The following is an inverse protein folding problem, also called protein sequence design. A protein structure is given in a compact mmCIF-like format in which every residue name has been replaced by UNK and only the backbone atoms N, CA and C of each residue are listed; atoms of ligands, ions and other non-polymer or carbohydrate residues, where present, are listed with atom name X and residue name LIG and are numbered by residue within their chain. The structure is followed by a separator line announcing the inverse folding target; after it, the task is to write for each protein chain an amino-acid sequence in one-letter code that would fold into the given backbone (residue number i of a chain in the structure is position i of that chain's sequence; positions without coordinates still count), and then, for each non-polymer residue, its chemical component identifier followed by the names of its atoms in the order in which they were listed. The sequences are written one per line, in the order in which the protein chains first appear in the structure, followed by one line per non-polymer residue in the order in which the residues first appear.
data_IF_429736899498
#
_entry.id   IF_429736899498
#
_cell.length_a   1.000
_cell.length_b   1.000
_cell.length_c   1.000
_cell.angle_alpha   90.00
_cell.angle_beta   90.00
_cell.angle_gamma   90.00
#
_symmetry.space_group_name_H-M   'P 1'
#
loop_
_entity.id
_entity.type
_entity.pdbx_description
1 polymer ?
#
# COMPACT_ATOMS: atom_id res chain seq x y z
N UNK A 1 -9.25 -26.51 9.87
CA UNK A 1 -10.21 -26.18 11.66
C UNK A 1 -11.07 -27.24 11.84
N UNK A 2 -10.91 -27.26 13.11
CA UNK A 2 -12.10 -28.35 13.56
C UNK A 2 -13.34 -28.42 13.04
N UNK A 3 -14.26 -29.31 12.69
CA UNK A 3 -15.38 -29.07 12.38
C UNK A 3 -16.22 -28.66 13.73
N UNK A 4 -17.61 -27.84 12.89
CA UNK A 4 -18.41 -27.12 13.75
C UNK A 4 -17.82 -26.24 14.92
N UNK A 5 -16.63 -25.28 14.20
CA UNK A 5 -16.65 -23.82 15.11
C UNK A 5 -17.62 -22.70 15.58
N UNK A 6 -18.85 -23.30 14.37
CA UNK A 6 -20.43 -22.17 14.72
C UNK A 6 -20.48 -22.57 16.37
N UNK A 7 -20.56 -23.81 16.87
CA UNK A 7 -21.04 -23.89 17.80
C UNK A 7 -20.68 -23.68 18.94
N UNK A 8 -19.34 -22.92 19.05
CA UNK A 8 -18.17 -21.49 20.11
C UNK A 8 -18.81 -20.45 20.00
N UNK A 9 -20.22 -20.24 19.99
CA UNK A 9 -20.77 -18.81 19.69
C UNK A 9 -19.87 -17.73 20.78
N UNK A 10 -19.61 -18.21 21.99
CA UNK A 10 -18.92 -17.22 23.10
C UNK A 10 -17.26 -17.51 23.03
N UNK A 11 -16.62 -18.18 21.93
CA UNK A 11 -14.81 -17.97 21.56
C UNK A 11 -14.77 -16.10 21.11
N UNK A 12 -14.20 -15.73 22.48
CA UNK A 12 -13.11 -14.58 22.40
C UNK A 12 -12.17 -14.98 21.47
N UNK A 13 -11.47 -15.80 21.25
CA UNK A 13 -10.34 -15.61 20.61
C UNK A 13 -9.85 -16.65 19.82
N UNK A 14 -9.65 -16.52 18.13
CA UNK A 14 -9.44 -17.32 17.40
C UNK A 14 -8.39 -15.92 16.44
N UNK A 15 -7.26 -16.82 16.70
CA UNK A 15 -6.22 -15.85 15.35
C UNK A 15 -6.35 -16.14 14.20
N UNK A 16 -6.59 -17.26 13.46
CA UNK A 16 -6.19 -17.93 12.42
C UNK A 16 -7.32 -19.08 12.69
N UNK A 17 -8.15 -18.84 11.23
CA UNK A 17 -9.66 -19.74 10.63
C UNK A 17 -8.95 -20.14 9.32
N UNK A 18 -8.92 -21.16 8.34
CA UNK A 18 -8.58 -21.78 7.46
C UNK A 18 -9.76 -22.20 6.68
N UNK A 19 -10.38 -21.75 5.90
CA UNK A 19 -11.49 -22.31 4.81
C UNK A 19 -11.11 -23.79 4.38
N UNK A 20 -11.91 -24.57 4.77
CA UNK A 20 -11.86 -25.57 3.67
C UNK A 20 -12.64 -25.66 2.49
N UNK A 21 -11.95 -26.51 1.93
CA UNK A 21 -12.60 -27.28 0.30
C UNK A 21 -14.18 -28.05 0.69
N UNK A 22 -14.66 -28.46 -0.54
CA UNK A 22 -16.20 -28.86 -0.34
C UNK A 22 -16.40 -29.74 0.90
N UNK A 23 -15.49 -30.40 1.73
CA UNK A 23 -15.65 -31.28 3.23
C UNK A 23 -14.96 -30.46 3.67
N UNK A 24 -14.80 -29.15 4.15
CA UNK A 24 -13.86 -28.77 5.37
C UNK A 24 -14.86 -27.49 5.78
N UNK A 25 -14.30 -27.11 6.50
CA UNK A 25 -15.15 -25.85 7.39
C UNK A 25 -14.97 -24.18 6.35
N UNK A 26 -16.60 -24.47 6.33
CA UNK A 26 -17.28 -23.06 5.59
C UNK A 26 -16.73 -22.24 5.77
N UNK A 27 -16.85 -21.22 5.69
CA UNK A 27 -16.40 -19.85 5.85
C UNK A 27 -17.39 -18.93 6.78
N UNK A 28 -18.72 -19.99 6.57
CA UNK A 28 -20.38 -19.55 6.88
C UNK A 28 -20.57 -19.82 8.99
N UNK A 29 -19.39 -20.17 8.91
CA UNK A 29 -18.75 -20.81 10.62
C UNK A 29 -18.35 -19.99 11.10
N UNK A 30 -18.01 -18.54 10.69
CA UNK A 30 -17.40 -17.42 11.20
C UNK A 30 -18.29 -16.48 11.59
N UNK A 31 -19.77 -16.11 11.10
CA UNK A 31 -21.13 -15.83 11.36
C UNK A 31 -21.50 -16.24 13.03
N UNK A 32 -21.46 -17.21 13.18
CA UNK A 32 -21.54 -17.62 14.84
C UNK A 32 -20.81 -17.19 15.64
N UNK A 33 -19.52 -16.94 15.07
CA UNK A 33 -18.33 -16.34 16.45
C UNK A 33 -18.54 -14.93 16.28
N UNK A 34 -18.81 -14.12 16.67
CA UNK A 34 -19.36 -13.11 17.01
C UNK A 34 -18.82 -11.79 17.85
N UNK A 35 -18.15 -12.50 19.59
CA UNK A 35 -17.72 -12.40 20.15
C UNK A 35 -16.29 -11.87 20.05
N UNK A 36 -15.35 -12.62 18.93
CA UNK A 36 -14.27 -12.74 18.17
C UNK A 36 -13.71 -11.50 18.83
N UNK A 37 -12.81 -11.18 19.86
CA UNK A 37 -12.07 -9.80 20.15
C UNK A 37 -10.31 -9.68 19.28
N UNK A 38 -10.08 -8.63 19.09
CA UNK A 38 -8.75 -8.56 18.90
C UNK A 38 -8.28 -8.57 17.03
N UNK A 39 -7.57 -9.59 16.81
CA UNK A 39 -7.06 -10.37 15.32
C UNK A 39 -7.73 -11.64 15.45
N UNK A 40 -8.18 -11.32 13.71
CA UNK A 40 -8.70 -12.28 13.24
C UNK A 40 -7.94 -12.54 11.67
N UNK A 41 -7.12 -13.96 11.56
CA UNK A 41 -6.84 -14.17 9.86
C UNK A 41 -7.34 -15.59 9.47
N UNK A 42 -7.59 -14.94 7.89
CA UNK A 42 -8.67 -15.95 7.36
C UNK A 42 -7.83 -16.22 6.45
N UNK A 43 -7.21 -17.75 6.38
CA UNK A 43 -6.27 -18.76 5.29
C UNK A 43 -7.41 -18.85 4.35
N UNK A 44 -6.63 -19.34 2.81
CA UNK A 44 -7.42 -20.38 2.15
C UNK A 44 -8.37 -19.74 1.09
N UNK A 45 -8.90 -18.24 1.33
CA UNK A 45 -10.02 -17.31 1.22
C UNK A 45 -10.34 -18.07 -0.80
N UNK A 46 -8.91 -18.98 -1.35
CA UNK A 46 -9.84 -19.14 -2.48
C UNK A 46 -10.56 -20.28 -2.76
N UNK A 47 -10.59 -20.81 -1.64
CA UNK A 47 -11.71 -21.87 -1.53
C UNK A 47 -12.66 -21.87 -1.22
N UNK A 48 -13.93 -20.33 -1.46
CA UNK A 48 -14.72 -19.78 -1.34
C UNK A 48 -15.62 -20.27 -2.79
N UNK A 49 -16.12 -21.20 -3.16
CA UNK A 49 -17.11 -21.50 -3.95
C UNK A 49 -17.85 -20.40 -4.57
N UNK A 50 -18.84 -20.11 -3.52
CA UNK A 50 -19.85 -19.16 -4.17
C UNK A 50 -19.73 -17.85 -2.93
N UNK A 51 -19.18 -16.56 -3.71
CA UNK A 51 -19.20 -15.10 -3.00
C UNK A 51 -20.25 -15.05 -1.70
N UNK A 52 -21.69 -15.62 -2.17
CA UNK A 52 -22.46 -15.53 -1.57
C UNK A 52 -22.06 -16.13 -0.12
N UNK A 53 -21.60 -16.91 0.01
CA UNK A 53 -21.27 -17.87 1.32
C UNK A 53 -20.40 -17.11 2.31
N UNK A 54 -19.26 -16.24 1.76
CA UNK A 54 -18.85 -15.18 2.39
C UNK A 54 -19.44 -14.02 3.02
N UNK A 55 -20.60 -13.87 2.64
CA UNK A 55 -21.05 -12.93 3.18
C UNK A 55 -21.63 -13.42 4.65
N UNK A 56 -22.19 -14.62 4.66
CA UNK A 56 -22.44 -16.10 6.05
C UNK A 56 -20.93 -15.65 6.75
N UNK A 57 -20.24 -15.19 6.85
CA UNK A 57 -19.03 -15.02 7.50
C UNK A 57 -19.43 -13.85 8.21
N UNK A 58 -20.30 -12.49 8.39
CA UNK A 58 -20.84 -11.83 8.87
C UNK A 58 -19.37 -10.65 9.58
N UNK A 59 -18.63 -10.24 9.17
CA UNK A 59 -17.32 -9.88 9.57
C UNK A 59 -17.32 -7.95 10.19
N UNK A 60 -18.93 -7.77 9.47
CA UNK A 60 -19.65 -6.70 9.82
C UNK A 60 -20.02 -6.63 11.54
N UNK A 61 -20.54 -7.89 11.84
CA UNK A 61 -21.33 -7.97 12.96
C UNK A 61 -19.79 -7.91 13.95
N UNK A 62 -18.84 -8.33 14.04
CA UNK A 62 -17.38 -9.04 14.43
C UNK A 62 -17.00 -7.25 15.21
N UNK A 63 -17.90 -6.40 16.30
CA UNK A 63 -17.41 -5.13 16.36
C UNK A 63 -16.23 -5.08 17.44
N UNK A 64 -15.84 -6.05 18.51
CA UNK A 64 -14.68 -5.91 18.60
C UNK A 64 -13.72 -6.05 17.95
N UNK A 65 -13.39 -6.79 16.65
CA UNK A 65 -12.27 -7.25 16.01
C UNK A 65 -11.51 -5.87 15.81
N UNK A 66 -10.16 -5.45 16.00
CA UNK A 66 -9.46 -4.41 15.54
C UNK A 66 -8.47 -4.74 14.70
N UNK A 67 -7.99 -5.79 13.94
CA UNK A 67 -7.08 -6.31 13.00
C UNK A 67 -7.63 -7.67 11.97
N UNK A 68 -7.70 -7.43 10.82
CA UNK A 68 -8.04 -8.67 10.07
C UNK A 68 -6.69 -8.78 9.11
N UNK A 69 -6.43 -10.01 8.56
CA UNK A 69 -5.59 -10.46 7.76
C UNK A 69 -6.42 -11.80 6.45
N UNK A 70 -6.85 -10.88 5.53
CA UNK A 70 -7.10 -12.14 4.72
C UNK A 70 -6.11 -12.57 3.58
N UNK A 71 -5.84 -13.69 3.37
CA UNK A 71 -5.33 -14.70 3.10
C UNK A 71 -5.47 -15.63 1.68
N UNK A 72 -5.19 -15.84 0.57
CA UNK A 72 -5.25 -16.69 -0.63
C UNK A 72 -3.97 -16.73 -1.29
N UNK A 73 -3.98 -18.55 -1.47
CA UNK A 73 -2.78 -19.25 -2.39
C UNK A 73 -2.23 -18.55 -3.43
N UNK A 74 -1.59 -18.75 -4.02
CA UNK A 74 -0.84 -18.25 -5.30
C UNK A 74 -1.57 -19.08 -6.38
N UNK A 75 -2.05 -20.16 -6.42
CA UNK A 75 -2.23 -20.93 -7.38
C UNK A 75 -3.98 -20.96 -8.11
N UNK A 76 -4.62 -20.20 -7.97
CA UNK A 76 -5.63 -20.12 -8.58
C UNK A 76 -5.71 -19.21 -10.29
N UNK A 77 -5.90 -20.41 -10.59
CA UNK A 77 -6.09 -19.70 -12.60
C UNK A 77 -7.77 -18.71 -13.02
N UNK A 78 -8.75 -19.05 -11.98
CA UNK A 78 -10.01 -18.18 -12.20
C UNK A 78 -10.20 -17.88 -10.51
N UNK A 79 -10.98 -16.74 -10.66
CA UNK A 79 -10.87 -16.23 -9.16
C UNK A 79 -12.24 -15.06 -8.92
N UNK A 80 -12.91 -15.36 -8.59
CA UNK A 80 -13.81 -14.82 -7.83
C UNK A 80 -13.90 -14.30 -6.57
N UNK A 81 -11.82 -14.01 -6.14
CA UNK A 81 -11.98 -13.42 -5.08
C UNK A 81 -12.66 -11.68 -4.83
N UNK A 82 -12.25 -11.48 -5.94
CA UNK A 82 -12.95 -9.65 -6.24
C UNK A 82 -14.61 -9.42 -5.70
N UNK A 83 -15.44 -10.63 -5.78
CA UNK A 83 -16.90 -11.16 -5.55
C UNK A 83 -16.69 -11.68 -4.21
N UNK A 84 -16.10 -12.28 -3.68
CA UNK A 84 -15.85 -12.80 -2.23
C UNK A 84 -15.57 -11.88 -1.51
N UNK A 85 -14.15 -11.16 -1.61
CA UNK A 85 -13.51 -9.66 -0.77
C UNK A 85 -14.68 -8.63 -0.72
N UNK A 86 -15.64 -8.80 -1.55
CA UNK A 86 -16.50 -7.48 -1.53
C UNK A 86 -17.64 -8.17 -0.89
N UNK A 87 -17.94 -9.13 -0.43
CA UNK A 87 -18.99 -9.61 0.27
C UNK A 87 -18.64 -9.79 1.72
N UNK A 88 -17.20 -9.62 2.08
CA UNK A 88 -16.69 -9.83 3.48
C UNK A 88 -16.85 -8.58 4.48
N UNK A 89 -17.05 -7.60 3.98
CA UNK A 89 -17.60 -6.19 4.22
C UNK A 89 -17.27 -6.12 5.90
N UNK A 90 -16.10 -5.84 6.20
CA UNK A 90 -15.56 -5.70 7.68
C UNK A 90 -15.98 -5.17 8.78
N UNK A 91 -16.61 -4.64 9.68
CA UNK A 91 -16.82 -3.82 10.82
C UNK A 91 -16.05 -2.49 10.30
N UNK A 92 -16.56 -1.19 10.93
CA UNK A 92 -15.97 -0.46 10.63
C UNK A 92 -14.52 0.22 11.82
N UNK A 93 -14.81 -0.76 12.71
CA UNK A 93 -13.53 -0.69 13.74
C UNK A 93 -12.80 -1.04 13.49
N UNK A 94 -12.45 -1.88 12.53
CA UNK A 94 -11.14 -2.44 12.16
C UNK A 94 -10.18 -1.54 11.91
N UNK A 95 -8.78 -1.19 12.43
CA UNK A 95 -7.94 -0.14 12.15
C UNK A 95 -6.56 -0.76 11.42
N UNK A 96 -6.41 -2.37 11.36
CA UNK A 96 -5.46 -2.84 11.02
C UNK A 96 -5.54 -3.64 9.69
N UNK A 97 -5.51 -3.76 8.72
CA UNK A 97 -5.68 -4.73 7.61
C UNK A 97 -4.64 -5.11 6.65
N UNK A 98 -4.83 -6.64 6.34
CA UNK A 98 -3.60 -7.37 5.65
C UNK A 98 -4.31 -7.95 4.54
N UNK A 99 -3.90 -7.79 3.47
CA UNK A 99 -4.26 -8.88 2.10
C UNK A 99 -3.49 -9.24 2.04
N UNK A 100 -3.03 -10.93 1.55
CA UNK A 100 -2.18 -11.62 0.72
C UNK A 100 -2.34 -12.59 -0.01
N UNK A 101 -2.16 -12.26 -1.54
CA UNK A 101 -2.26 -13.06 -3.14
C UNK A 101 -3.34 -13.36 -3.41
N UNK A 102 -4.21 -11.49 -2.92
CA UNK A 102 -5.70 -11.32 -3.63
C UNK A 102 -5.49 -11.47 -5.48
N UNK A 103 -6.50 -11.97 -6.12
CA UNK A 103 -6.37 -12.56 -7.55
C UNK A 103 -7.21 -11.46 -8.46
N UNK A 104 -8.12 -10.88 -7.42
CA UNK A 104 -9.06 -10.10 -8.23
C UNK A 104 -8.16 -8.34 -8.58
N UNK A 105 -9.05 -8.42 -10.18
CA UNK A 105 -8.43 -7.36 -10.93
C UNK A 105 -8.42 -5.77 -10.40
N UNK A 106 -9.53 -5.48 -9.55
CA UNK A 106 -9.33 -4.45 -8.65
C UNK A 106 -9.65 -4.46 -7.38
N UNK A 107 -9.02 -3.86 -7.09
CA UNK A 107 -9.49 -3.56 -5.09
C UNK A 107 -10.71 -3.73 -4.78
N UNK A 108 -11.38 -3.94 -3.67
CA UNK A 108 -12.65 -3.30 -3.36
C UNK A 108 -12.55 -2.19 -2.39
N UNK A 109 -13.30 -1.14 -2.49
CA UNK A 109 -13.25 -0.05 -2.20
C UNK A 109 -14.12 -0.37 -0.70
N UNK A 110 -14.91 -1.60 -0.28
CA UNK A 110 -15.77 -1.40 1.22
C UNK A 110 -14.65 -1.77 2.30
N UNK A 111 -13.56 -2.06 2.02
CA UNK A 111 -12.31 -1.42 2.73
C UNK A 111 -12.05 -0.16 3.06
N UNK A 112 -12.17 0.68 2.21
CA UNK A 112 -11.36 1.89 2.42
C UNK A 112 -12.49 2.73 3.45
N UNK A 113 -11.92 2.49 4.64
CA UNK A 113 -12.83 3.19 5.82
C UNK A 113 -11.97 4.69 6.14
N UNK A 114 -12.55 5.53 6.84
CA UNK A 114 -11.38 6.78 7.27
C UNK A 114 -10.77 6.34 8.55
N UNK A 115 -11.25 4.87 9.25
CA UNK A 115 -10.37 4.41 10.74
C UNK A 115 -9.51 3.56 10.16
N UNK A 116 -9.02 3.41 9.15
CA UNK A 116 -7.81 2.33 9.24
C UNK A 116 -6.24 3.38 9.05
N UNK A 117 -5.50 2.67 9.73
CA UNK A 117 -4.50 2.80 10.83
C UNK A 117 -3.28 2.64 9.91
N UNK A 118 -3.36 0.93 9.93
CA UNK A 118 -2.10 0.13 9.31
C UNK A 118 -3.03 -1.08 7.94
N UNK A 119 -2.22 -0.58 6.91
CA UNK A 119 -2.87 -1.66 5.69
C UNK A 119 -1.02 -2.30 5.33
N UNK A 120 -1.67 -3.39 4.95
CA UNK A 120 -0.75 -4.32 4.29
C UNK A 120 -0.99 -4.88 3.08
N UNK A 121 -0.62 -5.04 2.01
CA UNK A 121 -0.94 -5.52 0.84
C UNK A 121 0.34 -6.27 0.22
N UNK A 122 -0.20 -7.56 -0.14
CA UNK A 122 1.11 -8.22 -0.59
C UNK A 122 0.80 -9.12 -2.09
N UNK A 123 1.31 -9.14 -2.82
CA UNK A 123 1.18 -10.95 -3.89
C UNK A 123 -0.10 -9.99 -4.36
N UNK A 124 -0.52 -8.83 -4.79
CA UNK A 124 -1.96 -8.36 -5.68
C UNK A 124 -1.72 -8.78 -6.81
N UNK A 125 -2.88 -9.44 -7.37
CA UNK A 125 -2.56 -9.54 -9.23
C UNK A 125 -3.66 -8.12 -9.54
N UNK A 126 -3.67 -7.22 -8.89
CA UNK A 126 -4.32 -5.76 -9.40
C UNK A 126 -3.26 -5.25 -10.20
N UNK A 127 -3.97 -4.46 -11.29
CA UNK A 127 -3.54 -3.33 -12.45
C UNK A 127 -3.30 -2.36 -12.17
N UNK A 128 -3.84 -1.72 -11.06
CA UNK A 128 -4.40 -0.62 -10.20
C UNK A 128 -4.26 -0.68 -8.58
N UNK A 129 -3.32 0.22 -8.50
CA UNK A 129 -3.76 0.66 -6.89
C UNK A 129 -4.94 1.30 -6.23
N UNK A 130 -5.35 0.71 -5.18
CA UNK A 130 -6.71 1.62 -4.90
C UNK A 130 -6.09 3.18 -4.20
N UNK A 131 -7.60 4.08 -4.42
CA UNK A 131 -7.52 5.32 -3.50
C UNK A 131 -6.93 5.17 -2.29
N UNK A 132 -5.97 5.12 -1.76
CA UNK A 132 -5.01 4.75 0.10
C UNK A 132 -5.33 6.23 0.19
N UNK A 133 -5.09 7.22 -0.49
CA UNK A 133 -4.90 8.48 -0.25
C UNK A 133 -5.51 9.34 0.37
N UNK A 134 -7.02 8.73 0.41
CA UNK A 134 -8.21 9.42 0.91
C UNK A 134 -8.34 9.12 2.42
N UNK A 135 -7.08 7.69 2.71
CA UNK A 135 -7.32 7.53 4.20
C UNK A 135 -6.81 8.28 5.45
N UNK A 136 -7.48 9.15 6.35
CA UNK A 136 -7.02 10.09 6.98
C UNK A 136 -6.28 9.74 8.70
N UNK A 137 -6.87 8.24 8.61
CA UNK A 137 -6.30 8.16 9.82
C UNK A 137 -4.80 7.08 9.66
N UNK A 138 -5.05 7.03 8.39
CA UNK A 138 -3.46 6.08 7.96
C UNK A 138 -2.04 6.28 8.33
N UNK A 139 -1.49 5.73 9.13
CA UNK A 139 -0.43 5.89 9.97
C UNK A 139 0.81 4.28 9.05
N UNK A 140 0.55 3.68 8.08
CA UNK A 140 1.06 2.50 8.11
C UNK A 140 0.47 2.13 7.13
N UNK A 141 1.82 1.99 5.49
CA UNK A 141 1.30 1.47 4.77
C UNK A 141 2.25 0.72 3.95
N UNK A 142 1.68 -0.87 3.86
CA UNK A 142 2.89 -1.71 3.18
C UNK A 142 2.15 -2.32 1.90
N UNK A 143 2.92 -1.61 0.75
CA UNK A 143 2.70 -2.27 -0.71
C UNK A 143 3.38 -3.28 -1.52
N UNK A 144 3.64 -4.48 -1.35
CA UNK A 144 4.75 -5.37 -1.49
C UNK A 144 3.99 -6.35 -2.98
N UNK A 145 5.12 -6.37 -3.57
CA UNK A 145 4.80 -7.85 -4.99
C UNK A 145 3.72 -7.21 -5.78
N UNK A 146 3.37 -6.28 -6.49
CA UNK A 146 2.56 -5.29 -7.27
C UNK A 146 3.10 -5.62 -8.63
N UNK A 147 3.35 -6.72 -8.71
CA UNK A 147 4.15 -6.86 -9.96
C UNK A 147 3.69 -6.68 -11.30
N UNK A 148 2.40 -6.38 -11.36
CA UNK A 148 1.76 -5.67 -12.39
C UNK A 148 1.29 -4.29 -12.60
N UNK A 149 1.13 -3.65 -11.84
CA UNK A 149 1.41 -2.15 -11.53
C UNK A 149 1.90 -1.63 -12.68
N UNK A 150 1.59 -0.81 -13.28
CA UNK A 150 2.24 0.01 -14.50
C UNK A 150 2.79 1.05 -14.40
N UNK A 151 1.66 1.76 -13.45
CA UNK A 151 1.84 3.09 -13.36
C UNK A 151 1.10 3.65 -11.94
N UNK A 152 1.90 4.04 -10.72
CA UNK A 152 1.22 5.05 -9.74
C UNK A 152 0.66 6.38 -10.15
N UNK A 153 -0.46 6.76 -10.68
CA UNK A 153 -0.67 8.01 -10.93
C UNK A 153 -2.12 8.62 -9.69
N UNK A 154 -2.33 10.03 -9.90
CA UNK A 154 -3.21 10.58 -8.87
C UNK A 154 -3.90 9.73 -8.51
N UNK A 155 -4.53 8.79 -9.02
CA UNK A 155 -5.74 8.10 -8.50
C UNK A 155 -5.68 6.91 -7.32
N UNK A 156 -4.40 7.19 -7.01
CA UNK A 156 -3.71 6.56 -5.31
C UNK A 156 -4.31 7.38 -4.65
N UNK A 157 -4.24 9.15 -4.59
CA UNK A 157 -4.25 10.21 -4.10
C UNK A 157 -5.67 9.98 -3.59
N UNK A 158 -6.68 9.72 -4.23
CA UNK A 158 -7.80 9.51 -4.08
C UNK A 158 -8.42 10.58 -5.52
N UNK A 159 -9.50 11.92 -4.94
CA UNK A 159 -9.94 12.29 -5.99
C UNK A 159 -9.34 13.48 -6.61
N UNK A 160 -8.39 13.10 -8.00
CA UNK A 160 -7.41 14.26 -8.44
C UNK A 160 -8.03 15.59 -8.95
N UNK A 161 -9.02 15.96 -8.08
CA UNK A 161 -9.88 17.27 -8.80
C UNK A 161 -10.01 17.66 -7.29
N UNK A 162 -9.68 17.68 -6.24
CA UNK A 162 -10.06 17.54 -5.18
C UNK A 162 -8.54 18.48 -4.38
N UNK A 163 -8.60 19.92 -4.06
CA UNK A 163 -7.58 20.02 -3.08
C UNK A 163 -7.27 19.51 -2.00
N UNK A 164 -7.77 18.47 -1.38
CA UNK A 164 -7.76 17.95 -0.18
C UNK A 164 -6.29 16.96 -0.63
N UNK A 165 -5.27 17.47 0.80
CA UNK A 165 -3.72 16.83 1.13
C UNK A 165 -4.39 15.28 1.13
N UNK A 166 -3.91 14.78 0.14
CA UNK A 166 -3.73 12.80 0.37
C UNK A 166 -3.31 12.18 1.44
N UNK A 167 -3.32 11.61 2.66
CA UNK A 167 -2.36 11.28 3.31
C UNK A 167 -1.84 12.15 4.30
N UNK A 168 -3.02 12.40 5.66
CA UNK A 168 -2.91 13.30 6.80
C UNK A 168 -2.02 12.87 7.50
N UNK A 169 -2.14 11.72 7.98
CA UNK A 169 -0.86 11.65 9.04
C UNK A 169 -0.61 10.08 9.02
N UNK A 170 0.50 10.00 7.68
CA UNK A 170 1.19 8.71 7.28
C UNK A 170 2.55 9.01 8.29
N UNK A 171 2.89 8.09 8.59
CA UNK A 171 3.84 7.53 9.33
C UNK A 171 5.07 6.65 8.89
N UNK A 172 4.95 5.67 8.04
CA UNK A 172 6.02 4.90 7.27
C UNK A 172 5.07 4.80 6.05
N UNK A 173 5.58 4.71 4.76
CA UNK A 173 5.06 4.41 3.53
C UNK A 173 6.00 3.06 3.09
N UNK A 174 5.84 2.01 2.56
CA UNK A 174 6.65 1.07 2.04
C UNK A 174 6.30 0.45 0.85
N UNK A 175 7.13 1.01 -0.48
CA UNK A 175 6.87 -0.40 -1.81
C UNK A 175 7.88 -1.25 -1.61
N UNK A 176 7.50 -2.69 -1.93
CA UNK A 176 8.44 -3.34 -2.35
C UNK A 176 8.42 -4.40 -3.66
N UNK A 177 8.73 -4.79 -4.45
CA UNK A 177 9.30 -5.35 -5.81
C UNK A 177 7.29 -5.21 -6.82
N UNK A 178 8.17 -4.15 -7.11
CA UNK A 178 6.91 -3.06 -7.65
C UNK A 178 7.51 -3.19 -9.68
N UNK A 179 7.54 -4.43 -9.39
CA UNK A 179 8.56 -5.24 -11.13
C UNK A 179 8.02 -4.22 -11.91
N UNK A 180 6.89 -4.24 -12.57
CA UNK A 180 6.14 -3.73 -13.89
C UNK A 180 6.18 -1.91 -13.69
N UNK A 181 6.39 -1.21 -12.26
CA UNK A 181 5.81 0.22 -12.23
C UNK A 181 7.41 0.90 -12.93
N UNK A 182 6.28 1.47 -14.38
CA UNK A 182 7.18 2.40 -15.33
C UNK A 182 7.15 3.84 -14.87
N UNK A 183 6.32 4.36 -14.06
CA UNK A 183 5.66 5.24 -13.97
C UNK A 183 5.30 6.05 -12.63
N UNK A 184 5.55 6.72 -12.40
CA UNK A 184 5.31 7.09 -10.76
C UNK A 184 4.50 9.00 -10.78
N UNK A 185 3.60 8.88 -11.10
CA UNK A 185 3.53 10.51 -11.40
C UNK A 185 1.95 10.90 -10.63
N UNK A 186 2.81 11.48 -9.61
CA UNK A 186 1.16 12.43 -8.92
C UNK A 186 0.59 13.10 -9.53
N UNK A 187 1.20 13.99 -10.79
CA UNK A 187 0.53 15.19 -11.91
C UNK A 187 0.10 14.59 -12.77
N UNK A 188 -1.31 14.74 -12.87
CA UNK A 188 -1.75 14.64 -14.13
C UNK A 188 -2.90 16.13 -14.13
N UNK A 189 -1.78 17.08 -13.93
CA UNK A 189 -1.88 18.29 -14.81
C UNK A 189 -2.46 18.82 -15.89
N UNK A 190 -3.49 18.46 -16.46
CA UNK A 190 -4.48 19.00 -17.30
C UNK A 190 -4.53 20.52 -17.51
N UNK A 191 -4.09 21.36 -17.57
CA UNK A 191 -3.97 22.90 -18.03
C UNK A 191 -2.72 23.39 -17.41
N UNK A 192 -2.24 24.35 -18.50
CA UNK A 192 -0.88 25.32 -18.28
C UNK A 192 -0.49 26.42 -17.50
N UNK A 193 -1.24 26.68 -16.82
CA UNK A 193 -2.02 27.74 -16.14
C UNK A 193 -1.87 27.99 -14.24
N UNK A 194 -1.84 26.77 -13.84
CA UNK A 194 -2.29 26.87 -12.42
C UNK A 194 -1.22 25.79 -11.87
N UNK A 195 0.05 26.45 -11.77
CA UNK A 195 1.64 25.36 -11.02
C UNK A 195 0.76 25.98 -9.73
N UNK A 196 0.50 25.37 -8.68
CA UNK A 196 0.34 24.78 -7.47
C UNK A 196 -0.79 24.19 -6.75
N UNK A 197 -0.43 22.94 -7.36
CA UNK A 197 -1.63 21.89 -6.41
C UNK A 197 -0.24 21.49 -5.27
N UNK A 198 -1.08 21.00 -4.28
CA UNK A 198 0.12 20.87 -2.68
C UNK A 198 0.32 19.24 -3.37
N UNK A 199 1.13 19.25 -4.07
CA UNK A 199 1.55 17.67 -4.26
C UNK A 199 2.67 17.20 -3.66
N UNK A 200 2.04 15.77 -2.50
CA UNK A 200 2.58 15.26 -1.70
C UNK A 200 2.85 16.02 -0.73
N UNK A 201 1.90 16.92 0.44
CA UNK A 201 2.30 17.04 1.38
C UNK A 201 2.48 15.48 2.24
N UNK A 202 2.28 14.74 1.82
CA UNK A 202 2.27 13.18 2.49
C UNK A 202 3.56 13.52 3.55
N UNK A 203 3.24 13.43 4.50
CA UNK A 203 4.36 13.26 5.98
C UNK A 203 4.86 11.93 5.80
N UNK A 204 5.36 11.70 5.02
CA UNK A 204 6.05 10.11 5.23
C UNK A 204 7.15 10.48 5.85
N UNK A 205 7.66 9.60 7.29
CA UNK A 205 8.36 9.71 7.93
C UNK A 205 9.74 8.91 7.26
N UNK A 206 9.40 7.59 6.65
CA UNK A 206 9.90 6.64 6.23
C UNK A 206 9.31 5.81 5.06
N UNK A 207 9.92 5.89 3.71
CA UNK A 207 9.90 5.57 2.69
C UNK A 207 10.69 4.66 2.17
N UNK A 208 10.15 3.56 1.92
CA UNK A 208 11.39 2.59 1.69
C UNK A 208 10.68 1.70 -0.16
N UNK A 209 11.67 2.13 -0.76
CA UNK A 209 11.41 1.56 -2.34
C UNK A 209 12.33 0.50 -2.70
N UNK A 210 12.24 -0.97 -2.85
CA UNK A 210 12.96 -2.21 -2.90
C UNK A 210 12.59 -2.53 -4.57
N UNK A 211 13.75 -2.97 -5.31
CA UNK A 211 13.23 -3.76 -6.41
C UNK A 211 12.26 -3.76 -7.19
N UNK A 212 12.30 -2.27 -7.68
CA UNK A 212 11.90 -2.30 -8.46
C UNK A 212 12.57 -1.52 -10.02
N UNK A 213 11.64 -2.01 -11.02
CA UNK A 213 12.71 -2.00 -12.86
C UNK A 213 12.43 -0.82 -13.22
N UNK A 214 11.63 -0.15 -12.80
CA UNK A 214 11.64 1.70 -13.23
C UNK A 214 13.19 2.12 -13.60
N UNK A 215 13.20 2.96 -14.59
CA UNK A 215 13.95 3.72 -15.70
C UNK A 215 14.62 4.52 -14.77
N UNK A 216 13.59 5.46 -13.90
CA UNK A 216 13.56 6.70 -13.18
C UNK A 216 12.93 6.34 -11.49
N UNK A 217 13.15 7.30 -10.74
CA UNK A 217 12.77 7.55 -9.31
C UNK A 217 12.05 8.52 -9.35
N UNK A 218 10.80 8.38 -8.68
CA UNK A 218 9.47 9.29 -8.14
C UNK A 218 10.04 10.41 -8.05
N UNK A 219 9.21 11.24 -8.26
CA UNK A 219 9.41 12.91 -7.80
C UNK A 219 8.99 12.67 -6.33
N UNK A 220 10.24 12.67 -5.69
CA UNK A 220 10.10 12.44 -4.10
C UNK A 220 10.53 14.31 -3.08
N UNK A 221 10.96 14.85 -4.00
CA UNK A 221 11.64 16.07 -3.55
C UNK A 221 10.60 17.00 -2.73
N UNK A 222 9.34 17.05 -3.18
CA UNK A 222 8.01 17.50 -2.86
C UNK A 222 7.71 16.95 -1.47
N UNK A 223 8.31 16.03 -0.82
CA UNK A 223 7.85 15.38 0.53
C UNK A 223 8.10 16.59 1.58
N UNK A 224 7.73 16.70 1.87
CA UNK A 224 7.70 17.96 2.98
C UNK A 224 8.00 17.54 4.39
N UNK A 225 7.74 16.19 5.11
CA UNK A 225 8.49 15.92 6.03
C UNK A 225 8.67 14.72 6.53
N UNK A 226 9.77 14.11 5.04
CA UNK A 226 10.00 13.18 4.59
C UNK A 226 11.53 13.16 5.34
N UNK A 227 11.77 12.15 6.56
CA UNK A 227 12.98 12.48 7.53
C UNK A 227 13.77 11.04 7.12
N UNK A 228 13.19 9.92 6.44
CA UNK A 228 14.36 8.99 6.42
C UNK A 228 13.22 8.24 4.78
N UNK A 229 14.39 8.67 4.29
CA UNK A 229 14.32 8.42 2.38
C UNK A 229 15.36 6.85 2.36
N UNK A 230 14.69 5.32 2.14
CA UNK A 230 15.43 4.00 1.42
C UNK A 230 15.05 3.54 0.15
N UNK A 231 16.31 3.91 -0.63
CA UNK A 231 16.00 3.04 -2.04
C UNK A 231 17.08 2.34 -2.37
N UNK A 232 16.10 1.26 -2.66
CA UNK A 232 17.36 -0.21 -2.77
C UNK A 232 16.67 -0.58 -3.89
N UNK A 233 18.18 -1.47 -4.80
CA UNK A 233 17.83 -2.40 -5.75
C UNK A 233 16.62 -1.73 -7.41
N UNK A 234 17.34 -0.84 -6.97
CA UNK A 234 16.69 0.12 -8.64
C UNK A 234 18.13 0.15 -9.58
N UNK A 235 18.41 -1.31 -9.84
CA UNK A 235 19.25 -1.32 -10.49
C UNK A 235 19.50 -0.90 -12.14
N UNK A 236 18.14 -0.27 -12.83
CA UNK A 236 18.36 0.13 -14.38
C UNK A 236 18.04 1.82 -14.43
N UNK A 237 18.06 2.28 -13.23
CA UNK A 237 18.16 3.95 -12.65
C UNK A 237 19.83 4.60 -13.10
N UNK A 238 20.21 4.94 -14.20
CA UNK A 238 21.48 5.22 -14.52
C UNK A 238 22.09 6.89 -13.91
N UNK A 239 20.48 8.06 -13.55
CA UNK A 239 20.57 8.93 -13.54
C UNK A 239 19.77 9.60 -12.51
N UNK A 240 20.14 10.20 -11.71
CA UNK A 240 19.04 10.80 -10.87
C UNK A 240 19.10 12.57 -10.83
N UNK A 241 18.13 13.12 -12.21
CA UNK A 241 18.33 14.56 -11.88
C UNK A 241 17.38 15.49 -11.52
N UNK A 242 17.02 16.54 -11.74
CA UNK A 242 15.76 17.78 -11.42
C UNK A 242 14.26 17.00 -10.95
N UNK A 243 14.45 15.84 -12.10
CA UNK A 243 13.10 15.68 -11.80
C UNK A 243 12.59 14.43 -10.87
N UNK A 244 13.73 14.23 -9.66
CA UNK A 244 13.94 13.47 -8.15
C UNK A 244 13.18 14.51 -7.80
N UNK A 245 13.65 15.90 -8.03
CA UNK A 245 13.03 16.88 -7.10
C UNK A 245 11.37 17.23 -7.08
N UNK A 246 10.79 16.85 -8.22
CA UNK A 246 9.47 17.01 -8.90
C UNK A 246 9.03 18.56 -9.65
N UNK A 247 10.22 19.65 -9.33
CA UNK A 247 9.86 20.56 -10.20
C UNK A 247 11.30 21.37 -10.05
N UNK A 248 12.17 20.92 -11.64
CA UNK A 248 13.27 21.37 -12.46
C UNK A 248 13.16 23.21 -12.42
N UNK A 249 12.01 23.95 -12.03
CA UNK A 249 12.06 25.13 -12.41
C UNK A 249 11.78 25.69 -11.15
N UNK A 250 11.45 25.42 -9.65
CA UNK A 250 11.23 26.28 -8.81
C UNK A 250 12.54 26.08 -7.84
N UNK A 251 12.41 27.45 -7.20
CA UNK A 251 13.85 27.51 -5.98
C UNK A 251 13.55 27.26 -4.99
N UNK A 252 12.14 26.04 -4.55
CA UNK A 252 11.90 25.46 -3.48
C UNK A 252 13.19 24.33 -3.47
N UNK A 253 13.44 24.00 -1.80
CA UNK A 253 14.80 23.42 -1.42
C UNK A 253 13.76 21.75 -1.59
N UNK A 254 14.41 20.84 -2.54
CA UNK A 254 13.88 19.79 -2.14
C UNK A 254 14.07 19.20 -0.96
N UNK A 255 13.23 18.57 0.13
CA UNK A 255 13.47 17.44 1.43
C UNK A 255 13.71 18.65 2.17
N UNK A 256 12.86 19.51 2.79
CA UNK A 256 12.85 20.33 4.17
C UNK A 256 13.65 20.02 5.04
N UNK A 257 13.36 18.52 6.00
CA UNK A 257 13.64 18.29 6.73
C UNK A 257 14.56 16.57 6.36
N UNK A 258 15.18 15.93 5.95
CA UNK A 258 15.33 14.62 5.98
C UNK A 258 16.77 14.64 7.07
N UNK A 259 16.51 13.93 7.55
CA UNK A 259 17.36 12.96 8.70
C UNK A 259 18.35 11.94 7.98
N UNK A 260 17.98 10.94 6.73
CA UNK A 260 18.41 10.11 6.58
C UNK A 260 18.29 9.73 4.71
N UNK A 261 19.23 9.85 3.97
CA UNK A 261 18.53 9.57 2.27
C UNK A 261 19.57 8.26 2.16
N UNK A 262 18.86 6.88 2.01
CA UNK A 262 19.88 6.01 1.73
C UNK A 262 19.16 5.24 0.57
N UNK A 263 20.57 5.13 -0.21
CA UNK A 263 20.20 4.47 -1.53
C UNK A 263 21.54 3.37 -1.31
N UNK A 264 20.99 2.00 -1.86
CA UNK A 264 21.55 0.55 -1.63
C UNK A 264 21.20 0.08 -2.81
N UNK A 265 22.65 -0.66 -3.38
CA UNK A 265 22.15 -1.89 -4.62
C UNK A 265 21.77 -1.55 -5.49
N UNK A 266 22.23 0.31 -6.43
CA UNK A 266 21.91 0.87 -7.51
C UNK A 266 23.00 0.41 -8.34
N UNK A 267 23.23 -0.39 -9.26
CA UNK A 267 23.75 -1.28 -9.85
C UNK A 267 24.28 -0.01 -10.91
N UNK A 268 23.63 0.29 -11.70
CA UNK A 268 24.37 0.88 -12.79
C UNK A 268 24.37 2.66 -12.75
N UNK A 269 23.29 3.16 -11.51
CA UNK A 269 23.95 4.55 -10.89
C UNK A 269 24.78 5.13 -11.07
N UNK A 270 25.45 6.10 -11.66
CA UNK A 270 26.54 6.56 -12.24
C UNK A 270 26.43 8.09 -11.98
N UNK A 271 25.42 8.97 -11.77
CA UNK A 271 25.25 10.42 -12.39
C UNK A 271 24.06 10.60 -11.00
N UNK A 272 24.52 11.60 -10.50
CA UNK A 272 23.60 12.49 -9.39
C UNK A 272 23.43 14.01 -9.41
N UNK A 273 22.29 14.48 -10.02
CA UNK A 273 22.62 15.94 -10.23
C UNK A 273 20.91 16.43 -9.42
N UNK A 274 21.15 16.87 -8.52
CA UNK A 274 19.86 17.73 -7.64
C UNK A 274 19.33 18.95 -8.21
N UNK A 275 20.42 19.59 -8.21
CA UNK A 275 20.69 21.00 -8.64
C UNK A 275 21.62 21.29 -9.47
N UNK A 276 20.89 21.73 -10.81
CA UNK A 276 21.94 22.73 -11.56
C UNK A 276 22.28 24.04 -11.01
N UNK A 277 21.69 24.11 -9.90
CA UNK A 277 22.27 25.58 -9.64
C UNK A 277 21.97 25.71 -8.06
N UNK A 278 23.04 25.24 -7.31
CA UNK A 278 23.79 26.57 -6.29
C UNK A 278 25.47 25.81 -5.74
N UNK A 279 25.95 26.57 -4.66
CA UNK A 279 26.94 26.43 -4.41
C UNK A 279 27.60 25.25 -3.56
N UNK A 280 28.70 24.98 -3.64
CA UNK A 280 29.31 23.72 -2.76
C UNK A 280 29.23 23.90 -1.46
N UNK A 281 28.79 24.75 -0.47
CA UNK A 281 28.51 24.76 0.94
C UNK A 281 27.47 24.27 1.55
N UNK A 282 26.21 23.85 1.21
CA UNK A 282 25.32 22.85 1.65
C UNK A 282 25.35 21.03 1.17
N UNK A 283 26.77 20.89 0.91
CA UNK A 283 27.18 19.30 0.61
C UNK A 283 26.92 18.40 1.70
N UNK A 284 26.39 18.83 2.57
CA UNK A 284 26.73 17.56 3.75
C UNK A 284 24.88 16.70 3.73
N UNK A 285 24.84 16.50 2.54
CA UNK A 285 23.42 14.73 2.25
C UNK A 285 24.99 13.65 2.44
N UNK A 286 24.91 13.15 3.87
CA UNK A 286 24.93 12.16 4.03
C UNK A 286 24.63 10.85 3.10
N UNK A 287 25.02 11.24 1.78
CA UNK A 287 24.87 10.02 0.74
C UNK A 287 25.61 8.87 1.06
N UNK A 288 25.19 7.88 2.49
CA UNK A 288 26.05 6.50 2.19
C UNK A 288 25.85 5.63 1.07
N UNK A 289 26.60 5.41 0.27
CA UNK A 289 26.73 4.79 -0.88
C UNK A 289 27.50 3.35 -0.16
N UNK A 290 26.70 2.56 -0.11
CA UNK A 290 27.16 1.31 -0.10
C UNK A 290 26.96 0.40 -0.73
N UNK A 291 28.35 0.36 -1.33
CA UNK A 291 28.65 -0.71 -2.46
C UNK A 291 29.12 -1.69 -2.18
N UNK A 292 28.37 -2.96 -2.43
CA UNK A 292 28.80 -4.53 -2.26
C UNK A 292 28.82 -5.28 -3.37
#
# INVERSE_FOLDING_TARGET
MPPQMSKLSKLQTLTDFSVGTQNGSSIKELGELKCLDGKLRIWMLQNVDDAQDALGANLEGMTDLKKLDLRWSDDAYVSIDEHVIHQLKPHLNVCCFVIVGYWGSRFPTCFINSCLVDVSLSGCHCFTLPPLGQLACLKRLQIKAFDKVERVGCEFNGDCTSTSIPFKSPESLTFERMLQCYEWIPNAAKSDHDRSFPCLQVICVDLSLSGCHCFSLPPLGQLTCLKRLQIKAFDRVERVGCEFNGDCTSTSIPFKSPESLTFERMIQWCEWIPDAAKSDQDRSFIASKYFA
#
